data_IF_968133866770
#
_entry.id   IF_968133866770
#
_cell.length_a   1.000
_cell.length_b   1.000
_cell.length_c   1.000
_cell.angle_alpha   90.00
_cell.angle_beta   90.00
_cell.angle_gamma   90.00
#
_symmetry.space_group_name_H-M   'P 1'
#
loop_
_entity.id
_entity.type
_entity.pdbx_description
1 polymer ?
#
# COMPACT_ATOMS: atom_id res chain seq x y z
N UNK A 1 -1.91 -5.01 5.29
CA UNK A 1 -2.97 -4.40 5.38
C UNK A 1 -3.12 -3.64 6.47
N UNK A 2 -3.66 -2.33 6.64
CA UNK A 2 -3.80 -1.67 7.87
C UNK A 2 -5.16 -1.83 8.56
N UNK A 3 -5.54 -1.68 9.67
CA UNK A 3 -6.40 -1.90 10.64
C UNK A 3 -6.52 -0.70 11.35
N UNK A 4 -7.99 -0.04 10.85
CA UNK A 4 -8.05 1.13 12.13
C UNK A 4 -8.60 0.67 13.24
N UNK A 5 -8.61 1.31 14.52
CA UNK A 5 -8.70 1.06 15.40
C UNK A 5 -10.48 1.37 15.36
N UNK A 6 -11.61 0.54 16.04
CA UNK A 6 -13.11 1.38 16.42
C UNK A 6 -14.08 0.01 15.34
N UNK A 7 -15.65 0.88 15.32
CA UNK A 7 -16.16 -0.02 14.85
C UNK A 7 -15.97 0.11 13.09
N UNK A 8 -16.25 -1.02 12.51
CA UNK A 8 -16.33 -1.44 10.82
C UNK A 8 -17.71 -0.31 10.50
N UNK A 9 -17.83 0.05 9.30
CA UNK A 9 -18.95 0.50 8.53
C UNK A 9 -19.78 -0.57 8.13
N UNK A 10 -21.43 -0.69 8.22
CA UNK A 10 -21.93 -1.55 7.76
C UNK A 10 -21.68 -1.09 5.91
N UNK A 11 -22.83 -2.18 5.31
CA UNK A 11 -22.48 -2.24 3.99
C UNK A 11 -23.19 -0.69 3.39
N UNK A 12 -24.59 -0.40 4.33
CA UNK A 12 -25.52 0.54 4.16
C UNK A 12 -24.41 1.92 4.39
N UNK A 13 -23.85 2.19 5.15
CA UNK A 13 -23.06 3.52 5.97
C UNK A 13 -21.78 3.08 4.88
N UNK A 14 -21.35 2.46 4.18
CA UNK A 14 -20.13 2.52 3.22
C UNK A 14 -20.85 2.61 1.44
N UNK A 15 -21.95 2.01 1.54
CA UNK A 15 -22.80 2.80 0.30
C UNK A 15 -22.81 4.58 0.47
N UNK A 16 -23.28 4.95 1.40
CA UNK A 16 -23.72 5.87 1.73
C UNK A 16 -22.37 6.93 1.50
N UNK A 17 -21.45 6.60 2.43
CA UNK A 17 -19.98 7.11 2.01
C UNK A 17 -19.42 7.28 0.79
N UNK A 18 -20.00 6.13 -0.07
CA UNK A 18 -19.36 6.08 -1.57
C UNK A 18 -20.20 7.14 -2.22
N UNK A 19 -21.74 7.19 -2.09
CA UNK A 19 -22.29 8.26 -1.93
C UNK A 19 -21.76 9.69 -2.13
N UNK A 20 -20.88 10.07 -1.15
CA UNK A 20 -20.88 11.46 -0.87
C UNK A 20 -21.21 12.02 0.44
N UNK A 21 -22.32 11.06 1.13
CA UNK A 21 -22.81 11.58 2.24
C UNK A 21 -21.80 11.03 3.39
N UNK A 22 -20.50 10.31 3.35
CA UNK A 22 -19.87 10.43 4.70
C UNK A 22 -20.01 11.38 5.62
N UNK A 23 -19.77 12.59 5.67
CA UNK A 23 -19.59 14.19 6.00
C UNK A 23 -21.11 13.85 6.88
N UNK A 24 -22.09 13.59 6.52
CA UNK A 24 -23.29 14.12 7.17
C UNK A 24 -24.05 12.42 7.71
N UNK A 25 -23.38 11.52 7.70
CA UNK A 25 -24.09 10.03 8.17
C UNK A 25 -24.51 9.84 9.62
N UNK A 26 -23.86 10.37 10.25
CA UNK A 26 -23.71 10.45 11.64
C UNK A 26 -24.08 12.05 12.65
N UNK A 27 -24.67 12.97 11.59
CA UNK A 27 -24.78 14.09 12.48
C UNK A 27 -26.16 14.19 13.13
N UNK A 28 -25.98 14.65 14.54
CA UNK A 28 -27.32 14.89 15.01
C UNK A 28 -27.86 15.66 14.40
N UNK A 29 -29.52 15.23 14.45
CA UNK A 29 -30.52 16.58 14.12
C UNK A 29 -31.40 16.74 15.21
N UNK A 30 -31.86 18.32 15.14
CA UNK A 30 -32.80 18.65 16.11
C UNK A 30 -34.14 17.69 16.67
N UNK A 31 -34.63 17.37 15.72
CA UNK A 31 -36.09 15.90 15.69
C UNK A 31 -35.20 14.66 16.27
N UNK A 32 -34.23 14.63 16.59
CA UNK A 32 -33.64 13.07 17.11
C UNK A 32 -33.59 13.27 18.66
N UNK A 33 -34.05 12.32 19.54
CA UNK A 33 -34.06 11.84 20.37
C UNK A 33 -33.07 12.15 21.01
N UNK A 34 -32.64 12.91 22.94
CA UNK A 34 -31.74 12.27 23.33
C UNK A 34 -30.62 11.22 23.15
N UNK A 35 -31.08 9.78 22.87
CA UNK A 35 -30.52 9.01 23.04
C UNK A 35 -29.98 8.52 21.87
N UNK A 36 -30.80 8.83 20.57
CA UNK A 36 -30.03 8.97 18.67
C UNK A 36 -28.90 9.92 18.81
N UNK A 37 -29.15 10.93 19.63
CA UNK A 37 -27.88 11.82 19.31
C UNK A 37 -26.54 11.55 19.99
N UNK A 38 -27.28 10.90 21.10
CA UNK A 38 -25.91 10.36 22.07
C UNK A 38 -25.14 8.91 20.81
N UNK A 39 -25.65 7.92 20.65
CA UNK A 39 -25.79 7.22 19.32
C UNK A 39 -24.99 7.50 18.14
N UNK A 40 -25.43 8.74 17.76
CA UNK A 40 -24.96 9.16 16.46
C UNK A 40 -23.34 9.76 16.87
N UNK A 41 -23.29 10.67 17.55
CA UNK A 41 -22.08 11.50 18.33
C UNK A 41 -21.04 10.25 18.75
N UNK A 42 -21.56 8.92 19.49
CA UNK A 42 -20.92 8.11 19.27
C UNK A 42 -20.21 7.15 17.84
N UNK A 43 -21.29 7.08 16.94
CA UNK A 43 -20.73 6.68 15.68
C UNK A 43 -19.64 7.97 14.96
N UNK A 44 -20.25 9.05 14.95
CA UNK A 44 -19.09 10.06 14.58
C UNK A 44 -17.66 9.57 15.07
N UNK A 45 -17.26 9.60 16.16
CA UNK A 45 -16.06 9.68 16.71
C UNK A 45 -15.68 8.29 17.16
N UNK A 46 -16.16 6.84 16.45
CA UNK A 46 -15.58 5.62 16.68
C UNK A 46 -15.59 5.22 15.50
N UNK A 47 -16.44 6.08 14.18
CA UNK A 47 -16.07 4.87 12.60
C UNK A 47 -15.19 5.61 12.12
N UNK A 48 -15.03 4.95 10.86
CA UNK A 48 -13.74 5.85 10.26
C UNK A 48 -14.83 5.91 8.88
N UNK A 49 -14.76 7.17 8.13
CA UNK A 49 -15.27 7.00 7.28
C UNK A 49 -14.37 7.20 6.04
N UNK A 50 -13.14 7.10 5.99
CA UNK A 50 -12.09 7.31 4.58
C UNK A 50 -11.70 5.25 5.03
N UNK A 51 -11.80 5.20 5.70
CA UNK A 51 -11.30 3.16 5.76
C UNK A 51 -12.76 2.52 5.01
N UNK A 52 -11.96 1.37 3.92
CA UNK A 52 -13.05 0.65 2.72
C UNK A 52 -13.10 -0.87 3.12
N UNK A 53 -13.84 -1.69 3.08
CA UNK A 53 -14.03 -2.69 2.96
C UNK A 53 -13.36 -3.22 1.24
N UNK A 54 -12.30 -4.21 1.23
CA UNK A 54 -11.76 -5.05 0.04
C UNK A 54 -11.48 -6.99 0.59
N UNK A 55 -11.80 -6.89 -0.22
CA UNK A 55 -11.89 -9.12 -0.43
C UNK A 55 -10.48 -9.35 -1.27
N UNK A 56 -9.18 -9.83 -0.64
CA UNK A 56 -8.57 -10.47 -0.74
C UNK A 56 -8.79 -11.93 -0.78
N UNK A 57 -8.90 -12.82 -2.05
CA UNK A 57 -9.23 -13.97 -1.60
C UNK A 57 -10.81 -14.46 -1.14
N UNK A 58 -10.46 -15.24 -0.39
CA UNK A 58 -12.21 -15.37 0.18
C UNK A 58 -12.27 -14.63 1.69
N UNK A 59 -11.17 -13.84 2.33
CA UNK A 59 -11.27 -13.05 3.50
C UNK A 59 -11.75 -11.55 3.19
N UNK A 60 -12.41 -10.95 3.84
CA UNK A 60 -13.25 -9.50 3.72
C UNK A 60 -11.81 -8.87 5.19
N UNK A 61 -11.72 -7.75 4.39
CA UNK A 61 -10.33 -6.67 5.00
C UNK A 61 -10.84 -5.45 5.02
N UNK A 62 -11.18 -4.72 6.00
CA UNK A 62 -11.73 -3.19 6.33
C UNK A 62 -10.13 -2.35 6.46
N UNK A 63 -9.90 -0.96 6.66
CA UNK A 63 -8.88 -0.44 6.55
C UNK A 63 -8.55 0.13 5.05
N UNK A 64 -7.21 0.41 5.28
CA UNK A 64 -6.36 1.24 4.36
C UNK A 64 -5.18 -0.01 3.44
N UNK A 65 -4.56 0.26 2.61
CA UNK A 65 -3.83 0.01 1.95
C UNK A 65 -2.06 0.85 1.48
N UNK A 66 -1.31 0.22 1.85
CA UNK A 66 0.03 1.20 2.03
C UNK A 66 0.47 0.51 0.51
N UNK A 67 0.98 1.31 -0.22
CA UNK A 67 1.77 1.02 -1.52
C UNK A 67 2.79 1.34 -1.70
N UNK A 68 4.20 0.72 -1.35
CA UNK A 68 5.41 1.12 -1.40
C UNK A 68 6.53 1.18 -2.63
N UNK A 69 7.24 2.04 -3.11
CA UNK A 69 8.64 1.63 -4.35
C UNK A 69 9.51 1.67 -2.94
N UNK A 70 10.33 0.37 -4.11
CA UNK A 70 11.43 0.35 -2.70
C UNK A 70 12.79 0.02 -4.01
N UNK A 71 13.83 -0.01 -3.76
CA UNK A 71 14.89 0.03 -4.14
C UNK A 71 15.39 -1.27 -4.38
N UNK A 72 15.96 -2.15 -5.46
CA UNK A 72 16.10 -3.46 -5.44
C UNK A 72 17.33 -3.77 -4.87
N UNK A 73 18.18 -3.43 -4.29
CA UNK A 73 19.71 -3.67 -4.04
C UNK A 73 19.75 -3.28 -2.72
N UNK A 74 19.17 -2.21 -2.44
CA UNK A 74 19.30 -2.13 -1.00
C UNK A 74 18.02 -2.45 -0.03
N UNK A 75 16.82 -2.33 -0.78
CA UNK A 75 15.47 -2.45 -0.06
C UNK A 75 15.20 -1.32 0.64
N UNK A 76 15.73 -0.32 0.65
CA UNK A 76 15.45 0.85 0.80
C UNK A 76 14.06 1.26 0.50
N UNK A 77 12.71 1.59 1.14
CA UNK A 77 11.44 2.38 0.76
C UNK A 77 11.96 3.96 0.08
N UNK A 78 11.80 3.95 -1.16
CA UNK A 78 11.58 5.24 -1.68
C UNK A 78 10.78 5.99 -2.19
N UNK A 79 9.87 5.42 -1.99
CA UNK A 79 8.43 6.27 -2.46
C UNK A 79 7.36 5.38 -1.87
N UNK A 80 6.08 5.84 -0.74
CA UNK A 80 4.74 5.31 -0.65
C UNK A 80 3.60 5.91 -0.59
N UNK A 81 2.86 5.53 -0.72
CA UNK A 81 1.31 5.95 -1.23
C UNK A 81 0.48 5.37 -0.26
N UNK A 82 -0.19 6.15 0.53
CA UNK A 82 -1.67 5.22 1.32
C UNK A 82 -3.06 5.69 1.17
N UNK A 83 -3.86 4.53 0.53
CA UNK A 83 -5.04 4.74 -0.20
C UNK A 83 -6.32 3.99 0.67
N UNK A 84 -7.36 4.32 0.66
CA UNK A 84 -8.15 3.06 1.20
C UNK A 84 -8.31 1.54 0.92
N UNK A 85 -8.53 0.79 1.40
CA UNK A 85 -8.61 -0.80 1.51
C UNK A 85 -9.23 -0.93 -0.34
N UNK A 86 -9.88 -0.08 -0.87
CA UNK A 86 -10.82 -0.53 -1.84
C UNK A 86 -10.04 -0.32 -3.40
N UNK A 87 -8.59 0.56 -3.29
CA UNK A 87 -8.01 1.19 -4.80
C UNK A 87 -7.60 -0.05 -4.81
N UNK A 88 -7.20 -0.47 -6.41
CA UNK A 88 -6.73 -1.35 -6.54
C UNK A 88 -5.27 -1.07 -7.04
N UNK A 89 -4.29 -2.07 -6.47
CA UNK A 89 -2.85 -1.85 -6.26
C UNK A 89 -2.07 -0.69 -8.07
N UNK A 90 -2.76 -1.16 -9.05
CA UNK A 90 -2.51 -0.88 -10.21
C UNK A 90 -2.90 0.30 -10.72
N UNK A 91 -3.83 1.21 -9.76
CA UNK A 91 -4.10 2.54 -10.15
C UNK A 91 -3.66 3.28 -9.63
N UNK A 92 -2.26 2.93 -8.38
CA UNK A 92 -0.96 4.27 -8.02
C UNK A 92 0.08 3.75 -8.40
N UNK A 93 0.31 3.59 -9.73
CA UNK A 93 1.53 3.38 -10.13
C UNK A 93 2.03 4.95 -10.39
N UNK A 94 1.51 5.72 -11.04
CA UNK A 94 1.71 7.08 -11.37
C UNK A 94 1.84 7.81 -9.90
N UNK A 95 1.13 7.89 -8.74
CA UNK A 95 1.90 8.37 -7.74
C UNK A 95 3.22 8.10 -7.00
N UNK A 96 3.81 6.27 -7.59
CA UNK A 96 4.54 6.01 -6.87
C UNK A 96 6.20 6.50 -7.61
N UNK A 97 5.80 6.74 -9.06
CA UNK A 97 6.72 7.26 -9.87
C UNK A 97 7.30 8.68 -9.63
N UNK A 98 8.46 9.37 -10.21
CA UNK A 98 9.22 10.32 -10.35
C UNK A 98 9.87 10.38 -11.33
N UNK A 99 10.36 11.30 -11.79
CA UNK A 99 11.10 11.97 -12.54
C UNK A 99 12.43 11.49 -12.80
N UNK A 100 13.14 10.89 -12.10
CA UNK A 100 14.70 10.21 -11.40
C UNK A 100 14.47 8.68 -11.77
N UNK A 101 13.27 8.00 -11.78
CA UNK A 101 12.78 6.66 -12.03
C UNK A 101 13.02 6.54 -13.75
N UNK A 102 13.12 7.49 -14.44
CA UNK A 102 12.76 7.68 -15.97
C UNK A 102 14.60 6.67 -16.70
N UNK A 103 13.62 5.82 -17.52
CA UNK A 103 14.57 4.99 -17.81
C UNK A 103 15.11 3.83 -16.66
N UNK A 104 14.36 3.32 -15.99
CA UNK A 104 14.55 2.13 -14.94
C UNK A 104 13.40 0.76 -15.38
N UNK A 105 14.03 -0.22 -14.69
CA UNK A 105 13.34 -0.96 -14.50
C UNK A 105 12.07 -1.10 -13.69
N UNK A 106 10.69 -1.25 -13.59
CA UNK A 106 9.77 -1.15 -12.87
C UNK A 106 9.35 -2.93 -12.40
N UNK A 107 9.50 -3.62 -11.49
CA UNK A 107 9.15 -4.61 -11.20
C UNK A 107 7.75 -5.02 -10.40
N UNK A 108 7.22 -5.39 -11.31
CA UNK A 108 5.51 -5.86 -10.69
C UNK A 108 4.74 -7.28 -10.86
N UNK A 109 3.99 -7.16 -10.41
CA UNK A 109 3.34 -8.38 -10.13
C UNK A 109 2.59 -8.99 -11.20
N UNK A 110 2.21 -10.33 -11.52
CA UNK A 110 1.16 -10.47 -12.46
C UNK A 110 -0.66 -10.08 -11.97
N UNK A 111 -0.63 -9.10 -11.13
CA UNK A 111 -1.68 -8.60 -10.35
C UNK A 111 -1.74 -6.94 -11.60
N UNK A 112 -0.50 -7.14 -11.93
CA UNK A 112 -0.49 -5.67 -13.19
C UNK A 112 -0.61 -5.97 -14.21
N UNK A 113 -0.85 -6.92 -15.09
CA UNK A 113 -1.02 -7.22 -16.47
C UNK A 113 -1.93 -6.40 -16.87
N UNK A 114 -1.64 -5.91 -18.59
CA UNK A 114 -2.32 -4.88 -19.16
C UNK A 114 -2.11 -3.37 -18.64
N UNK A 115 -0.96 -3.00 -17.57
CA UNK A 115 -0.82 -2.00 -17.11
C UNK A 115 0.47 -1.30 -17.52
N UNK A 116 1.17 -2.69 -19.01
CA UNK A 116 2.56 -1.89 -19.14
C UNK A 116 2.18 -0.19 -19.91
N UNK A 117 1.27 0.24 -20.72
CA UNK A 117 1.08 1.65 -20.90
C UNK A 117 1.39 2.72 -19.87
N UNK A 118 0.88 2.75 -18.65
CA UNK A 118 0.86 3.16 -17.79
C UNK A 118 2.65 3.34 -16.88
N UNK A 119 3.02 2.13 -16.85
CA UNK A 119 4.24 2.58 -16.92
C UNK A 119 5.28 3.11 -17.75
N UNK A 120 5.11 2.78 -18.80
CA UNK A 120 5.51 3.18 -19.91
C UNK A 120 5.32 5.03 -20.18
N UNK A 121 4.35 5.50 -19.74
CA UNK A 121 3.69 6.74 -19.66
C UNK A 121 4.75 7.29 -18.58
N UNK A 122 5.00 6.90 -17.49
CA UNK A 122 5.66 7.08 -16.45
C UNK A 122 7.29 7.40 -17.08
N UNK A 123 7.66 6.29 -17.93
CA UNK A 123 9.10 6.60 -18.51
C UNK A 123 10.02 5.53 -17.49
N UNK A 124 9.50 4.36 -17.17
CA UNK A 124 9.65 3.51 -17.01
C UNK A 124 9.48 2.54 -18.19
N UNK A 125 10.82 1.30 -17.45
CA UNK A 125 10.65 -0.18 -18.22
C UNK A 125 9.84 -1.35 -17.41
N UNK A 126 8.37 -1.42 -17.99
CA UNK A 126 7.71 -2.55 -17.20
C UNK A 126 8.62 -3.87 -16.90
N UNK A 127 8.59 -4.13 -16.14
CA UNK A 127 9.03 -6.11 -15.96
C UNK A 127 8.13 -6.65 -14.72
N UNK A 128 6.65 -7.14 -15.80
CA UNK A 128 5.21 -7.60 -15.25
C UNK A 128 5.68 -9.47 -15.33
N UNK A 129 5.28 -10.10 -14.26
CA UNK A 129 5.52 -11.63 -14.42
C UNK A 129 3.63 -12.12 -15.08
N UNK A 130 4.53 -12.65 -15.96
CA UNK A 130 3.21 -13.17 -16.90
C UNK A 130 1.78 -14.21 -16.03
N UNK A 131 0.94 -13.96 -16.61
CA UNK A 131 0.03 -14.73 -15.97
C UNK A 131 -0.61 -15.87 -16.58
N UNK A 132 -0.80 -17.40 -15.87
CA UNK A 132 -1.63 -18.25 -16.57
C UNK A 132 -2.70 -18.13 -16.29
N UNK A 133 -3.76 -18.48 -17.56
CA UNK A 133 -4.88 -18.78 -17.57
C UNK A 133 -5.48 -19.82 -18.26
N UNK A 134 -6.72 -20.45 -17.30
CA UNK A 134 -7.55 -21.30 -17.22
C UNK A 134 -7.13 -22.46 -18.54
N UNK A 135 -7.70 -22.07 -19.72
CA UNK A 135 -7.14 -22.73 -21.29
C UNK A 135 -5.96 -22.33 -21.78
N UNK A 136 -4.95 -21.44 -21.24
CA UNK A 136 -3.54 -21.43 -21.46
C UNK A 136 -2.41 -21.74 -20.22
N UNK A 137 -2.14 -22.67 -19.69
CA UNK A 137 -1.26 -22.56 -18.83
C UNK A 137 0.18 -21.71 -19.00
N UNK A 138 1.05 -21.69 -18.23
CA UNK A 138 1.86 -20.44 -18.46
C UNK A 138 3.11 -21.82 -19.20
N UNK A 139 4.33 -21.25 -20.26
CA UNK A 139 5.25 -22.52 -20.60
C UNK A 139 6.49 -22.85 -19.27
N UNK A 140 7.21 -23.24 -19.63
CA UNK A 140 8.64 -23.89 -19.26
C UNK A 140 9.00 -22.56 -19.06
N UNK A 141 9.65 -21.71 -20.67
CA UNK A 141 10.07 -20.49 -20.50
C UNK A 141 8.83 -19.82 -20.25
N UNK A 142 8.43 -19.94 -20.41
CA UNK A 142 7.18 -18.18 -19.20
C UNK A 142 7.74 -18.64 -17.50
N UNK A 143 7.40 -19.44 -17.25
CA UNK A 143 7.77 -20.13 -15.94
C UNK A 143 9.32 -19.98 -15.15
N UNK A 144 10.23 -19.98 -16.22
CA UNK A 144 11.60 -19.31 -15.76
C UNK A 144 11.87 -18.10 -15.96
N UNK A 145 11.06 -17.17 -16.67
CA UNK A 145 11.36 -15.99 -16.71
C UNK A 145 10.37 -15.41 -15.51
N UNK A 146 9.24 -15.97 -15.19
CA UNK A 146 8.91 -15.53 -13.77
C UNK A 146 9.42 -16.08 -12.81
N UNK A 147 10.42 -16.87 -12.75
CA UNK A 147 11.53 -17.04 -11.64
C UNK A 147 12.02 -16.52 -11.08
N UNK A 148 12.68 -15.43 -12.00
CA UNK A 148 13.64 -14.61 -12.15
C UNK A 148 13.10 -12.92 -11.66
N UNK A 149 12.05 -12.33 -12.13
CA UNK A 149 11.05 -11.88 -12.04
C UNK A 149 10.70 -11.65 -10.60
N UNK A 150 10.30 -12.92 -10.08
CA UNK A 150 9.57 -13.15 -8.50
C UNK A 150 10.61 -12.95 -7.96
N UNK A 151 11.59 -13.43 -7.71
CA UNK A 151 12.94 -12.89 -6.95
C UNK A 151 13.11 -11.99 -6.98
N UNK A 152 12.87 -10.61 -7.20
CA UNK A 152 13.14 -9.22 -7.53
C UNK A 152 11.66 -8.95 -6.88
N UNK A 153 10.24 -9.47 -7.15
CA UNK A 153 9.39 -9.05 -5.98
C UNK A 153 9.39 -10.22 -4.61
N UNK A 154 9.90 -10.57 -4.15
CA UNK A 154 10.25 -11.20 -2.91
C UNK A 154 10.69 -10.19 -2.13
N UNK A 155 11.87 -9.22 -2.50
CA UNK A 155 11.82 -8.10 -1.42
C UNK A 155 11.10 -7.37 -0.74
N UNK A 156 9.70 -7.03 -1.52
CA UNK A 156 9.20 -6.29 -1.69
C UNK A 156 8.00 -7.01 -0.06
N UNK A 157 7.89 -8.67 -0.52
CA UNK A 157 7.36 -9.59 1.20
C UNK A 157 8.32 -9.80 1.75
N UNK A 158 9.48 -9.17 1.67
CA UNK A 158 10.02 -9.20 3.02
C UNK A 158 10.04 -7.72 3.85
N UNK A 159 10.20 -6.49 3.07
CA UNK A 159 9.45 -5.37 3.68
C UNK A 159 8.43 -5.06 4.66
N UNK A 160 7.64 -5.52 3.79
CA UNK A 160 5.89 -5.92 4.76
C UNK A 160 6.05 -6.78 5.85
N UNK A 161 7.03 -8.29 5.49
CA UNK A 161 6.97 -9.05 6.75
C UNK A 161 7.69 -8.89 7.77
N UNK A 162 8.76 -7.70 7.60
CA UNK A 162 9.20 -7.23 8.75
C UNK A 162 8.80 -6.47 9.66
N UNK A 163 7.93 -5.17 8.45
CA UNK A 163 7.10 -4.23 9.30
C UNK A 163 5.55 -4.56 10.44
N UNK A 164 5.44 -6.17 9.26
CA UNK A 164 4.17 -6.33 10.36
C UNK A 164 4.84 -7.37 11.46
N UNK A 165 5.48 -8.55 11.24
CA UNK A 165 6.36 -8.64 12.37
C UNK A 165 7.38 -8.08 13.10
N UNK A 166 8.23 -7.60 12.99
CA UNK A 166 9.22 -6.80 14.13
C UNK A 166 8.54 -5.60 14.35
N UNK A 167 7.58 -5.07 13.66
CA UNK A 167 7.27 -3.48 14.39
C UNK A 167 5.75 -3.64 14.16
N UNK A 168 4.99 -4.49 14.40
CA UNK A 168 3.39 -4.49 14.28
C UNK A 168 2.58 -3.07 13.58
N UNK A 169 3.70 -2.57 12.67
CA UNK A 169 2.89 -2.15 11.55
C UNK A 169 2.06 -1.94 10.46
N UNK A 170 1.13 -3.31 10.94
CA UNK A 170 0.06 -3.31 10.03
C UNK A 170 -1.33 -2.79 10.80
N UNK A 171 -1.41 -2.08 12.37
CA UNK A 171 -2.37 -2.16 12.62
C UNK A 171 -1.95 -0.26 12.91
N UNK A 172 -3.12 0.60 12.59
CA UNK A 172 -3.44 1.85 12.50
C UNK A 172 -4.38 2.46 14.01
N UNK A 173 -3.52 3.30 14.80
CA UNK A 173 -4.24 3.49 15.87
C UNK A 173 -5.01 4.34 16.13
N UNK A 174 -5.54 5.24 14.92
CA UNK A 174 -6.36 6.23 14.53
C UNK A 174 -7.15 6.25 13.19
N UNK A 175 -8.16 7.03 13.62
CA UNK A 175 -9.21 7.01 12.63
C UNK A 175 -9.20 8.53 11.70
N UNK A 176 -9.08 7.92 10.52
CA UNK A 176 -9.25 9.51 8.97
C UNK A 176 -8.06 8.82 8.58
N UNK A 177 -8.15 9.19 6.79
CA UNK A 177 -6.70 9.07 6.27
C UNK A 177 -5.89 9.55 6.42
N UNK A 178 -5.85 11.07 7.16
CA UNK A 178 -4.83 11.64 7.40
C UNK A 178 -3.88 11.26 8.42
N UNK A 179 -4.13 10.77 9.07
CA UNK A 179 -3.63 10.37 10.73
C UNK A 179 -3.23 8.69 10.15
N UNK A 180 -3.95 7.76 9.29
CA UNK A 180 -3.06 6.93 8.39
C UNK A 180 -2.22 7.00 7.93
N UNK A 181 -2.06 8.20 6.67
CA UNK A 181 -1.36 8.45 6.12
C UNK A 181 0.22 9.05 6.67
N UNK A 182 -0.18 9.39 7.72
CA UNK A 182 1.17 9.93 8.78
C UNK A 182 1.63 8.44 9.52
N UNK A 183 1.00 7.60 9.94
CA UNK A 183 1.47 6.40 10.81
C UNK A 183 2.04 5.53 9.56
N UNK A 184 1.59 5.76 8.29
CA UNK A 184 2.69 4.95 7.13
C UNK A 184 3.77 5.68 6.77
N UNK A 185 3.80 7.23 6.98
CA UNK A 185 5.18 7.98 6.62
C UNK A 185 6.22 7.20 7.58
N UNK A 186 5.17 7.21 8.93
CA UNK A 186 6.61 6.83 10.20
C UNK A 186 6.87 5.76 10.49
N UNK A 187 6.43 4.88 10.03
CA UNK A 187 6.26 3.31 9.79
C UNK A 187 7.87 3.28 8.26
N UNK A 188 7.08 3.47 7.62
CA UNK A 188 8.10 3.73 6.55
C UNK A 188 9.85 4.19 6.95
N UNK A 189 9.47 5.25 7.62
CA UNK A 189 11.01 5.80 8.17
C UNK A 189 11.77 5.33 8.94
N UNK A 190 10.75 4.45 10.50
CA UNK A 190 11.88 3.60 11.10
C UNK A 190 12.01 2.46 10.50
N UNK A 191 11.53 1.73 9.32
CA UNK A 191 12.26 0.46 8.50
C UNK A 191 13.13 1.17 8.09
N UNK A 192 13.18 2.09 7.06
CA UNK A 192 14.49 2.53 6.28
C UNK A 192 15.48 2.73 7.53
N UNK A 193 15.60 3.31 8.71
CA UNK A 193 16.67 3.22 9.65
C UNK A 193 16.83 2.11 10.20
N UNK A 194 16.60 1.06 10.58
CA UNK A 194 16.86 -0.36 10.92
C UNK A 194 17.29 -0.39 9.85
N UNK A 195 17.18 -0.55 8.52
CA UNK A 195 17.28 -1.01 6.90
C UNK A 195 18.64 -0.53 6.46
N UNK A 196 18.91 0.99 6.90
CA UNK A 196 19.96 1.46 6.68
C UNK A 196 21.51 0.76 7.76
N UNK A 197 20.78 0.75 9.00
CA UNK A 197 21.48 0.41 9.68
C UNK A 197 22.17 -1.18 9.24
N UNK A 198 21.40 -1.80 9.22
CA UNK A 198 21.26 -3.20 8.70
C UNK A 198 23.00 -3.48 7.41
N UNK A 199 22.44 -2.42 6.68
CA UNK A 199 23.64 -2.20 5.48
C UNK A 199 24.51 -1.65 5.80
N UNK A 200 24.71 -0.82 6.89
CA UNK A 200 26.09 -0.20 7.04
C UNK A 200 26.82 -1.31 7.82
N UNK A 201 26.49 -2.66 8.52
CA UNK A 201 27.03 -3.59 9.62
C UNK A 201 27.41 -4.58 8.50
N UNK A 202 26.59 -4.93 7.26
CA UNK A 202 26.57 -6.22 6.54
C UNK A 202 26.98 -6.02 5.35
N UNK A 203 26.79 -4.61 4.46
CA UNK A 203 27.28 -4.07 3.28
C UNK A 203 27.51 -3.05 2.88
N UNK A 204 29.23 -2.34 3.54
CA UNK A 204 29.24 -0.69 4.01
C UNK A 204 30.06 -0.65 2.28
N UNK A 205 30.41 -1.81 1.63
CA UNK A 205 30.52 -1.10 0.35
C UNK A 205 29.27 -0.41 -0.49
N UNK A 206 28.38 -0.98 -0.20
CA UNK A 206 27.10 -0.49 -1.18
C UNK A 206 26.47 0.75 -0.71
N UNK A 207 26.56 1.29 0.84
CA UNK A 207 26.68 2.56 1.15
C UNK A 207 27.38 3.41 0.67
N UNK A 208 28.68 3.09 0.37
CA UNK A 208 29.77 4.12 0.23
C UNK A 208 29.81 4.51 -1.50
N UNK A 209 29.09 3.27 -2.28
CA UNK A 209 28.83 3.64 -3.40
C UNK A 209 27.76 4.28 -3.51
N UNK A 210 26.65 4.20 -2.66
CA UNK A 210 25.25 5.09 -2.86
C UNK A 210 25.34 6.40 -2.64
N UNK A 211 26.30 6.72 -1.48
CA UNK A 211 26.61 8.12 -1.32
C UNK A 211 27.78 8.75 -2.12
N UNK A 212 28.70 8.43 -2.72
CA UNK A 212 29.43 8.53 -3.95
C UNK A 212 28.37 8.91 -5.05
N UNK A 213 27.64 8.09 -5.30
CA UNK A 213 26.34 8.93 -6.79
C UNK A 213 25.68 10.29 -6.00
N UNK A 214 25.74 10.79 -5.07
CA UNK A 214 24.55 11.80 -4.45
C UNK A 214 25.24 12.81 -4.66
N UNK A 215 26.95 12.83 -4.54
CA UNK A 215 27.71 13.89 -4.27
C UNK A 215 28.17 14.21 -5.48
N UNK A 216 27.99 13.39 -6.92
CA UNK A 216 28.53 13.72 -7.97
C UNK A 216 27.21 14.52 -9.02
#
# INVERSE_FOLDING_TARGET
MWKPPGQRNTREENKQIKEGNGGSLWQPEDSDSEKEKKRKSHKRSHKDIDARWTKKRSENHYGYKDHVKADKKTKLIEKYHTTDASVHDSNVIEPLTDEKDKGQDLWLDAGYEGKEDVVIKCGMNPIICEKGHKNHPLTDEQKSRNRERSHSRCLIEHIFGFVEGAMNGSLVRSIGMTRAKASTALTCLVYNIFRYEQLCRCQPALIKQAMANVRG
#
